data_IF_411093289706
#
_entry.id   IF_411093289706
#
_cell.length_a   1.000
_cell.length_b   1.000
_cell.length_c   1.000
_cell.angle_alpha   90.00
_cell.angle_beta   90.00
_cell.angle_gamma   90.00
#
_symmetry.space_group_name_H-M   'P 1'
#
loop_
_entity.id
_entity.type
_entity.pdbx_description
1 polymer ?
#
# COMPACT_ATOMS: atom_id res chain seq x y z
N UNK A 1 -68.73 22.66 54.02
CA UNK A 1 -67.29 21.91 53.80
C UNK A 1 -66.77 21.70 52.79
N UNK A 2 -66.43 23.11 52.60
CA UNK A 2 -64.99 21.73 51.98
C UNK A 2 -63.56 23.21 51.32
N UNK A 3 -62.57 22.91 51.82
CA UNK A 3 -61.64 22.98 51.60
C UNK A 3 -60.63 23.45 50.44
N UNK A 4 -61.05 24.48 50.00
CA UNK A 4 -59.62 25.14 48.53
C UNK A 4 -58.40 24.79 48.60
N UNK A 5 -57.62 23.68 48.50
CA UNK A 5 -56.28 24.03 49.28
C UNK A 5 -55.87 24.78 47.86
N UNK A 6 -54.85 25.66 48.31
CA UNK A 6 -53.88 26.68 47.55
C UNK A 6 -52.77 25.26 47.02
N UNK A 7 -52.66 25.19 46.17
CA UNK A 7 -50.99 24.26 45.33
C UNK A 7 -50.13 25.72 45.59
N UNK A 8 -49.36 25.28 46.88
CA UNK A 8 -47.92 26.16 47.09
C UNK A 8 -46.93 25.75 46.00
N UNK A 9 -46.76 26.41 44.69
CA UNK A 9 -45.75 26.20 43.76
C UNK A 9 -44.53 27.02 43.92
N UNK A 10 -43.76 25.83 44.82
CA UNK A 10 -42.28 25.84 45.05
C UNK A 10 -41.67 26.82 44.00
N UNK A 11 -40.79 28.08 44.38
CA UNK A 11 -40.10 28.94 43.18
C UNK A 11 -38.84 28.10 43.30
N UNK A 12 -38.45 27.36 41.97
CA UNK A 12 -37.31 26.60 41.85
C UNK A 12 -36.34 27.67 41.80
N UNK A 13 -35.88 28.37 42.86
CA UNK A 13 -34.55 29.58 42.75
C UNK A 13 -33.80 28.61 41.44
N UNK A 14 -33.76 29.76 40.01
CA UNK A 14 -32.53 30.03 39.26
C UNK A 14 -31.39 30.47 39.91
N UNK A 15 -30.72 29.38 40.18
CA UNK A 15 -29.52 29.65 40.46
C UNK A 15 -28.36 30.10 39.31
N UNK A 16 -28.13 31.58 39.02
CA UNK A 16 -27.43 32.16 37.87
C UNK A 16 -25.97 32.04 37.90
N UNK A 17 -25.26 31.77 37.08
CA UNK A 17 -24.29 30.94 37.03
C UNK A 17 -23.08 31.61 37.32
N UNK A 18 -22.23 31.85 38.37
CA UNK A 18 -20.97 32.57 38.92
C UNK A 18 -20.32 33.02 37.49
N UNK A 19 -19.45 34.12 37.73
CA UNK A 19 -18.61 34.27 36.60
C UNK A 19 -17.24 33.22 37.28
N UNK A 20 -17.54 33.15 37.93
CA UNK A 20 -16.02 32.61 38.54
C UNK A 20 -16.06 30.74 38.13
N UNK A 21 -17.61 29.91 38.69
CA UNK A 21 -17.86 29.15 37.92
C UNK A 21 -17.42 28.31 36.60
N UNK A 22 -18.12 29.37 36.12
CA UNK A 22 -17.43 29.93 34.31
C UNK A 22 -15.68 29.83 34.27
N UNK A 23 -15.08 30.54 35.37
CA UNK A 23 -13.68 31.20 35.14
C UNK A 23 -13.43 29.29 35.22
N UNK A 24 -13.13 28.92 36.55
CA UNK A 24 -12.49 27.59 36.38
C UNK A 24 -13.27 26.76 35.77
N UNK A 25 -14.18 26.69 34.87
CA UNK A 25 -14.81 25.22 34.06
C UNK A 25 -13.69 25.71 32.83
N UNK A 26 -14.04 26.71 32.17
CA UNK A 26 -12.87 26.92 30.63
C UNK A 26 -11.34 26.80 30.99
N UNK A 27 -10.84 27.31 32.26
CA UNK A 27 -9.28 26.89 32.83
C UNK A 27 -8.83 25.24 32.41
N UNK A 28 -9.76 25.05 33.34
CA UNK A 28 -9.73 23.15 33.42
C UNK A 28 -9.92 22.35 32.07
N UNK A 29 -10.53 23.21 30.88
CA UNK A 29 -11.10 22.83 29.53
C UNK A 29 -9.33 23.17 28.96
N UNK A 30 -8.80 24.19 29.33
CA UNK A 30 -7.91 24.73 28.74
C UNK A 30 -6.56 23.83 29.01
N UNK A 31 -6.46 23.50 30.59
CA UNK A 31 -5.55 22.11 30.75
C UNK A 31 -5.65 21.05 30.06
N UNK A 32 -6.92 20.75 29.91
CA UNK A 32 -7.24 18.74 29.71
C UNK A 32 -6.67 19.31 28.19
N UNK A 33 -7.00 20.18 27.15
CA UNK A 33 -6.93 19.83 25.94
C UNK A 33 -5.23 20.37 25.77
N UNK A 34 -4.71 20.67 26.33
CA UNK A 34 -3.10 21.31 26.21
C UNK A 34 -2.12 19.35 26.38
N UNK A 35 -2.51 18.88 27.69
CA UNK A 35 -2.56 17.47 27.56
C UNK A 35 -2.63 16.72 26.49
N UNK A 36 -3.94 16.69 25.81
CA UNK A 36 -4.63 15.65 25.25
C UNK A 36 -3.96 15.87 23.70
N UNK A 37 -3.70 17.16 23.40
CA UNK A 37 -3.29 17.65 22.15
C UNK A 37 -1.74 17.02 21.51
N UNK A 38 -0.67 16.68 22.67
CA UNK A 38 0.96 16.00 22.55
C UNK A 38 0.58 14.35 21.81
N UNK A 39 -0.49 13.87 21.99
CA UNK A 39 -1.29 12.33 21.68
C UNK A 39 -1.60 12.24 20.75
N UNK A 40 -1.96 13.21 19.54
CA UNK A 40 -2.82 13.04 18.25
C UNK A 40 -1.22 13.09 17.32
N UNK A 41 -0.31 13.68 17.58
CA UNK A 41 1.02 13.55 16.83
C UNK A 41 1.75 12.22 16.52
N UNK A 42 1.36 10.98 16.71
CA UNK A 42 1.34 9.72 16.34
C UNK A 42 1.96 10.18 14.60
N UNK A 43 3.59 9.94 14.25
CA UNK A 43 3.87 9.94 13.02
C UNK A 43 2.70 8.96 12.61
N UNK A 44 2.19 9.43 11.55
CA UNK A 44 1.66 8.24 10.06
C UNK A 44 2.17 7.76 9.73
N UNK A 45 3.61 7.64 9.73
CA UNK A 45 5.14 7.11 9.23
C UNK A 45 4.68 5.17 9.98
N UNK A 46 4.21 4.58 11.31
CA UNK A 46 4.27 3.08 11.32
C UNK A 46 2.69 3.11 10.85
N UNK A 47 1.68 3.63 11.09
CA UNK A 47 0.41 3.06 10.33
C UNK A 47 0.82 2.53 8.68
N UNK A 48 1.41 3.93 8.62
CA UNK A 48 1.48 3.51 7.03
C UNK A 48 2.24 2.81 6.21
N UNK A 49 3.54 2.23 7.05
CA UNK A 49 4.14 0.89 6.92
C UNK A 49 3.71 -0.27 7.25
N UNK A 50 2.48 -0.31 8.10
CA UNK A 50 1.96 -1.42 8.32
C UNK A 50 0.50 -2.01 6.97
N UNK A 51 0.09 -0.80 6.30
CA UNK A 51 -0.53 -0.68 5.13
C UNK A 51 -0.24 -0.91 3.94
N UNK A 52 1.42 -0.22 3.93
CA UNK A 52 1.88 -0.52 2.54
C UNK A 52 2.51 -2.41 2.41
N UNK A 53 2.80 -2.72 3.46
CA UNK A 53 2.66 -4.44 3.69
C UNK A 53 1.52 -5.38 3.41
N UNK A 54 0.72 -4.78 4.26
CA UNK A 54 -0.87 -5.34 3.70
C UNK A 54 -1.63 -5.39 2.45
N UNK A 55 -1.38 -3.93 1.36
CA UNK A 55 -1.66 -3.81 0.29
C UNK A 55 -0.93 -4.53 -0.66
N UNK A 56 0.78 -4.74 0.27
CA UNK A 56 1.29 -5.69 -1.23
C UNK A 56 1.03 -7.44 -0.74
N UNK A 57 0.48 -7.63 0.13
CA UNK A 57 -0.19 -8.78 0.35
C UNK A 57 -1.38 -9.40 -0.28
N UNK A 58 -2.56 -7.94 -0.12
CA UNK A 58 -3.06 -8.35 -1.11
C UNK A 58 -3.11 -8.65 -2.66
N UNK A 59 -2.28 -7.80 -2.67
CA UNK A 59 -0.94 -8.10 -4.24
C UNK A 59 -1.07 -9.81 -4.23
N UNK A 60 0.00 -10.17 -3.50
CA UNK A 60 0.32 -11.46 -4.08
C UNK A 60 -0.84 -12.66 -3.87
N UNK A 61 -1.76 -12.47 -2.80
CA UNK A 61 -2.94 -12.98 -2.55
C UNK A 61 -3.47 -12.87 -4.18
N UNK A 62 -3.64 -11.45 -4.62
CA UNK A 62 -4.63 -11.78 -5.95
C UNK A 62 -3.56 -12.94 -7.04
N UNK A 63 -2.58 -12.28 -7.17
CA UNK A 63 -1.77 -13.08 -7.81
C UNK A 63 -2.16 -14.82 -7.91
N UNK A 64 -1.82 -15.36 -6.67
CA UNK A 64 -2.31 -16.94 -6.65
C UNK A 64 -3.58 -17.08 -6.52
N UNK A 65 -4.62 -15.98 -6.30
CA UNK A 65 -6.27 -16.54 -6.77
C UNK A 65 -6.61 -17.04 -8.13
N UNK A 66 -5.46 -15.84 -8.71
CA UNK A 66 -6.03 -15.22 -10.01
C UNK A 66 -5.42 -16.89 -10.84
N UNK A 67 -3.92 -16.97 -10.74
CA UNK A 67 -3.29 -18.14 -11.03
C UNK A 67 -4.08 -19.56 -10.83
N UNK A 68 -4.56 -19.96 -9.58
CA UNK A 68 -5.33 -21.06 -9.29
C UNK A 68 -6.64 -21.23 -9.89
N UNK A 69 -7.68 -20.37 -10.83
CA UNK A 69 -8.23 -19.82 -11.40
C UNK A 69 -7.93 -19.93 -13.03
N UNK A 70 -6.52 -19.34 -13.65
CA UNK A 70 -5.41 -19.95 -14.46
C UNK A 70 -5.00 -20.76 -14.76
N UNK A 71 -5.18 -22.48 -14.55
CA UNK A 71 -3.66 -23.30 -14.75
C UNK A 71 -2.87 -23.09 -13.21
N UNK A 72 -2.58 -22.75 -12.59
CA UNK A 72 -1.64 -21.93 -11.92
C UNK A 72 -0.92 -21.40 -12.37
N UNK A 73 -0.79 -20.61 -13.47
CA UNK A 73 0.21 -19.86 -14.32
C UNK A 73 -0.43 -18.31 -14.25
N UNK A 74 0.94 -17.59 -13.63
CA UNK A 74 0.96 -16.23 -13.67
C UNK A 74 0.72 -15.26 -14.43
N UNK A 75 -0.38 -14.24 -14.30
CA UNK A 75 -0.60 -13.25 -15.60
C UNK A 75 0.72 -12.78 -16.35
N UNK A 76 2.00 -12.93 -16.27
CA UNK A 76 2.78 -12.72 -16.96
C UNK A 76 3.59 -13.67 -18.02
N UNK A 77 2.81 -15.13 -17.64
CA UNK A 77 3.30 -16.02 -18.46
C UNK A 77 2.17 -16.80 -19.10
N UNK A 78 0.83 -16.68 -18.33
CA UNK A 78 -0.41 -16.46 -19.16
C UNK A 78 -0.75 -16.69 -20.60
N UNK A 79 -1.46 -17.30 -21.23
CA UNK A 79 -1.18 -17.02 -22.89
C UNK A 79 -2.63 -17.97 -23.15
N UNK A 80 -3.52 -17.23 -24.31
CA UNK A 80 -4.67 -17.84 -24.69
C UNK A 80 -4.45 -17.00 -26.45
N UNK A 81 -5.89 -17.42 -27.37
CA UNK A 81 -5.95 -16.65 -27.80
C UNK A 81 -6.15 -15.33 -27.89
N UNK A 82 -6.87 -14.95 -27.05
CA UNK A 82 -7.26 -13.19 -27.00
C UNK A 82 -6.53 -12.31 -25.82
N UNK A 83 -5.39 -13.37 -24.92
CA UNK A 83 -4.62 -12.74 -24.01
C UNK A 83 -2.93 -13.40 -23.82
N UNK A 84 -1.73 -12.72 -24.21
CA UNK A 84 -0.60 -12.78 -24.17
C UNK A 84 -0.18 -12.11 -23.21
N UNK A 85 0.83 -12.75 -21.63
CA UNK A 85 0.95 -12.47 -20.27
C UNK A 85 2.38 -11.27 -20.86
N UNK A 86 3.27 -12.12 -21.65
CA UNK A 86 4.56 -11.58 -22.18
C UNK A 86 4.78 -10.33 -22.88
N UNK A 87 3.39 -9.93 -23.74
CA UNK A 87 3.26 -8.78 -24.89
C UNK A 87 3.47 -7.09 -23.58
N UNK A 88 2.91 -7.55 -22.50
CA UNK A 88 2.99 -6.40 -21.45
C UNK A 88 4.17 -6.38 -20.61
N UNK A 89 5.12 -7.13 -20.69
CA UNK A 89 6.30 -7.09 -20.03
C UNK A 89 7.40 -5.48 -20.44
N UNK A 90 6.27 -4.39 -20.41
CA UNK A 90 7.20 -2.88 -20.49
C UNK A 90 6.49 -2.09 -19.51
N UNK A 91 7.04 -1.22 -19.38
CA UNK A 91 6.75 0.31 -18.71
C UNK A 91 5.42 0.74 -19.05
N UNK A 92 4.57 0.55 -20.03
CA UNK A 92 3.98 1.43 -20.40
C UNK A 92 2.39 0.24 -19.93
N UNK A 93 2.63 -0.39 -20.06
CA UNK A 93 1.72 -1.90 -20.08
C UNK A 93 1.05 -2.49 -18.51
N UNK A 94 2.62 -2.72 -18.09
CA UNK A 94 2.50 -3.77 -16.82
C UNK A 94 1.33 -3.70 -15.90
N UNK A 95 0.57 -2.30 -15.69
CA UNK A 95 -0.30 -2.60 -15.27
C UNK A 95 -1.30 -3.08 -15.50
N UNK A 96 -1.45 -3.91 -17.32
CA UNK A 96 -2.30 -4.47 -17.24
C UNK A 96 -2.60 -6.01 -16.26
N UNK A 97 -1.01 -6.71 -16.22
CA UNK A 97 -1.03 -7.71 -14.85
C UNK A 97 -1.97 -7.40 -13.38
N UNK A 98 -2.59 -6.21 -12.80
CA UNK A 98 -2.97 -5.92 -12.03
C UNK A 98 -4.58 -6.03 -12.79
N UNK A 99 -4.78 -5.36 -13.82
CA UNK A 99 -6.00 -4.99 -14.26
C UNK A 99 -6.57 -6.58 -14.69
N UNK A 100 -6.18 -7.52 -15.05
CA UNK A 100 -6.74 -9.09 -15.57
C UNK A 100 -6.91 -9.38 -14.33
N UNK A 101 -6.75 -9.20 -12.57
CA UNK A 101 -6.98 -9.27 -11.90
C UNK A 101 -7.32 -8.77 -10.84
N UNK A 102 -8.51 -7.94 -11.91
CA UNK A 102 -9.50 -6.39 -10.84
C UNK A 102 -10.41 -7.48 -9.84
N UNK A 103 -10.76 -8.66 -10.66
CA UNK A 103 -11.84 -9.04 -9.41
C UNK A 103 -11.15 -9.46 -7.89
N UNK A 104 -10.09 -10.11 -8.16
CA UNK A 104 -9.53 -10.29 -6.95
C UNK A 104 -8.81 -9.38 -6.33
N UNK A 105 -8.80 -8.17 -7.03
CA UNK A 105 -7.82 -7.04 -6.31
C UNK A 105 -9.47 -6.34 -5.58
N UNK A 106 -10.05 -6.47 -6.16
CA UNK A 106 -11.43 -5.67 -5.71
C UNK A 106 -11.27 -4.24 -5.81
N UNK A 107 -10.30 -3.64 -5.68
CA UNK A 107 -10.31 -1.96 -5.66
C UNK A 107 -8.52 -1.63 -6.38
N UNK A 108 -8.46 -1.14 -7.30
CA UNK A 108 -7.14 -0.19 -7.72
C UNK A 108 -6.35 0.71 -6.75
N UNK A 109 -6.53 0.79 -5.23
CA UNK A 109 -6.41 1.19 -3.77
C UNK A 109 -5.24 0.25 -3.46
N UNK A 110 -5.44 -0.59 -3.75
CA UNK A 110 -4.20 -1.83 -3.32
C UNK A 110 -3.02 -2.15 -3.84
N UNK A 111 -3.34 -1.61 -5.14
CA UNK A 111 -1.88 -1.13 -6.09
C UNK A 111 -1.04 -0.23 -5.94
N UNK A 112 -1.28 0.85 -4.85
CA UNK A 112 -0.47 1.88 -4.22
C UNK A 112 -0.33 1.86 -3.22
N UNK A 113 0.99 1.91 -2.76
CA UNK A 113 1.77 1.95 -1.74
C UNK A 113 1.41 3.52 -0.79
N UNK A 114 0.65 3.29 -0.07
CA UNK A 114 0.71 4.51 0.95
C UNK A 114 1.95 5.23 1.40
N UNK A 115 3.01 4.93 1.13
CA UNK A 115 3.90 5.71 1.50
C UNK A 115 4.53 6.08 -0.09
N UNK A 116 4.27 6.11 -1.00
CA UNK A 116 4.30 6.53 -2.56
C UNK A 116 3.74 7.61 -2.39
N UNK A 117 4.16 8.96 -2.34
CA UNK A 117 3.66 10.57 -2.15
C UNK A 117 3.63 10.69 -4.13
N UNK A 118 4.05 10.05 -4.93
CA UNK A 118 4.28 10.50 -6.20
C UNK A 118 3.06 9.36 -7.07
N UNK A 119 2.49 8.80 -6.32
CA UNK A 119 1.54 8.03 -7.30
C UNK A 119 0.30 8.16 -6.21
N UNK A 120 -0.85 8.26 -7.37
CA UNK A 120 -2.48 8.54 -6.51
C UNK A 120 -3.53 7.07 -7.14
N UNK A 121 -4.15 6.59 -6.45
CA UNK A 121 -4.88 5.44 -7.01
C UNK A 121 -5.57 5.99 -7.63
N UNK A 122 -5.82 4.80 -8.88
CA UNK A 122 -6.68 5.16 -9.98
C UNK A 122 -8.67 4.97 -8.97
N UNK A 123 -9.52 5.51 -10.34
CA UNK A 123 -10.92 5.36 -9.47
C UNK A 123 -11.29 4.12 -9.37
N UNK A 124 -10.65 3.30 -10.78
CA UNK A 124 -11.50 2.15 -11.24
C UNK A 124 -10.14 1.09 -12.08
N UNK A 125 -10.53 0.48 -12.05
CA UNK A 125 -9.58 -0.63 -13.49
C UNK A 125 -9.73 -0.21 -14.79
N UNK A 126 -10.51 0.45 -14.85
CA UNK A 126 -11.36 0.34 -16.65
C UNK A 126 -10.54 1.89 -16.97
N UNK A 127 -11.28 2.98 -16.72
CA UNK A 127 -11.07 4.25 -17.57
C UNK A 127 -10.00 5.23 -17.25
N UNK A 128 -9.43 4.70 -15.83
CA UNK A 128 -7.98 6.08 -15.50
C UNK A 128 -6.91 4.97 -15.38
N UNK A 129 -7.05 3.70 -15.11
CA UNK A 129 -5.96 2.17 -14.58
C UNK A 129 -4.79 2.61 -15.77
N UNK A 130 -3.67 2.78 -15.67
CA UNK A 130 -2.70 2.97 -16.19
C UNK A 130 -1.00 2.99 -15.48
N UNK A 131 -0.32 2.90 -15.87
CA UNK A 131 1.48 1.91 -15.73
C UNK A 131 1.45 3.65 -14.39
N UNK A 132 0.99 4.96 -14.56
CA UNK A 132 1.67 5.69 -13.27
C UNK A 132 0.42 5.65 -12.20
N UNK A 133 -0.31 4.59 -12.10
CA UNK A 133 -1.33 4.65 -10.91
C UNK A 133 -1.35 3.21 -10.18
N UNK A 134 0.08 2.98 -10.62
CA UNK A 134 0.97 1.79 -9.79
C UNK A 134 2.59 1.97 -9.33
N UNK A 135 2.12 1.22 -8.21
CA UNK A 135 3.54 1.34 -7.15
C UNK A 135 4.44 0.41 -7.01
N UNK A 136 3.97 -0.57 -7.84
CA UNK A 136 5.00 -2.04 -7.48
C UNK A 136 5.00 -2.41 -8.71
N UNK A 137 6.47 -3.16 -9.04
CA UNK A 137 6.93 -3.64 -9.77
C UNK A 137 6.60 -4.84 -9.80
N UNK A 138 6.57 -5.49 -11.10
CA UNK A 138 6.01 -7.12 -10.93
C UNK A 138 7.52 -8.06 -12.13
N UNK A 139 8.00 -8.91 -10.61
CA UNK A 139 8.91 -9.78 -11.56
C UNK A 139 8.44 -10.83 -12.30
N UNK A 140 8.84 -10.75 -13.67
CA UNK A 140 8.71 -11.55 -14.61
C UNK A 140 8.94 -12.84 -14.64
N UNK A 141 9.55 -13.51 -13.71
CA UNK A 141 10.70 -14.77 -13.50
C UNK A 141 9.74 -15.75 -12.18
N UNK A 142 8.83 -14.45 -11.27
CA UNK A 142 7.43 -15.45 -10.85
C UNK A 142 7.17 -16.61 -10.80
N UNK A 143 6.95 -17.72 -10.03
CA UNK A 143 6.28 -18.84 -10.50
C UNK A 143 5.80 -19.79 -9.20
N UNK A 144 4.93 -20.05 -9.13
CA UNK A 144 4.10 -20.62 -7.74
C UNK A 144 4.73 -21.67 -7.77
N UNK A 145 5.60 -22.64 -8.17
CA UNK A 145 6.56 -23.57 -7.96
C UNK A 145 8.05 -22.73 -7.27
N UNK A 146 8.35 -21.88 -7.12
CA UNK A 146 9.55 -20.96 -6.70
C UNK A 146 9.04 -20.22 -5.82
N UNK A 147 9.18 -20.57 -4.65
CA UNK A 147 8.67 -19.96 -3.31
C UNK A 147 9.25 -18.36 -3.09
N UNK A 148 10.38 -18.75 -2.97
CA UNK A 148 11.15 -17.46 -3.14
C UNK A 148 11.39 -16.32 -4.22
N UNK A 149 10.72 -16.93 -5.44
CA UNK A 149 10.98 -16.01 -6.90
C UNK A 149 10.63 -14.23 -6.26
N UNK A 150 10.88 -13.96 -6.73
CA UNK A 150 9.99 -11.98 -6.28
C UNK A 150 9.21 -12.19 -7.37
N UNK A 151 8.23 -12.17 -6.57
CA UNK A 151 6.66 -11.89 -7.66
C UNK A 151 6.12 -10.04 -7.75
N UNK A 152 6.52 -9.21 -6.63
CA UNK A 152 6.05 -7.83 -6.96
C UNK A 152 6.77 -7.53 -5.47
N UNK A 153 6.93 -5.78 -5.78
CA UNK A 153 7.40 -4.91 -4.41
C UNK A 153 7.42 -3.31 -5.07
N UNK A 154 8.32 -2.42 -4.19
CA UNK A 154 7.95 -1.09 -4.48
C UNK A 154 8.85 -0.64 -5.57
N UNK A 155 8.30 0.17 -6.30
CA UNK A 155 9.04 1.10 -7.70
C UNK A 155 10.09 1.05 -7.33
N UNK A 156 10.58 1.57 -6.06
CA UNK A 156 11.69 2.95 -6.22
C UNK A 156 13.31 2.02 -6.06
N UNK A 157 13.11 1.05 -6.65
CA UNK A 157 14.88 0.63 -7.01
C UNK A 157 15.87 1.42 -7.85
N UNK A 158 17.32 1.55 -7.69
CA UNK A 158 18.30 2.35 -7.93
C UNK A 158 18.19 2.40 -9.29
N UNK A 159 18.15 0.83 -9.99
CA UNK A 159 18.47 0.76 -11.14
C UNK A 159 17.47 0.73 -12.27
N UNK A 160 16.42 0.85 -11.61
CA UNK A 160 15.00 1.64 -12.29
C UNK A 160 14.77 1.98 -13.59
N UNK A 161 15.79 3.02 -13.39
CA UNK A 161 15.80 3.67 -14.73
C UNK A 161 16.91 3.28 -15.90
N UNK A 162 17.67 2.12 -15.95
CA UNK A 162 18.52 1.34 -16.60
C UNK A 162 17.73 0.70 -17.91
N UNK A 163 16.77 1.14 -17.94
CA UNK A 163 15.88 -0.04 -19.33
C UNK A 163 15.03 0.61 -19.97
N UNK A 164 15.23 1.06 -21.56
CA UNK A 164 14.41 1.36 -22.08
C UNK A 164 13.08 0.88 -22.53
N UNK A 165 12.61 -0.34 -21.86
CA UNK A 165 11.49 -1.11 -21.77
C UNK A 165 11.30 -0.62 -20.11
N UNK A 166 11.33 -0.30 -19.49
CA UNK A 166 11.15 -0.54 -18.20
C UNK A 166 11.14 -2.30 -17.37
N UNK A 167 11.81 -2.88 -18.35
CA UNK A 167 12.10 -4.54 -17.37
C UNK A 167 13.91 -4.09 -17.10
N UNK A 168 13.79 -4.38 -15.60
CA UNK A 168 15.58 -4.51 -15.07
C UNK A 168 15.99 -6.04 -15.07
N UNK A 169 17.19 -6.05 -14.88
CA UNK A 169 17.53 -7.22 -15.21
C UNK A 169 18.38 -6.96 -13.86
N UNK A 170 18.13 -7.76 -12.49
CA UNK A 170 18.71 -7.96 -11.45
C UNK A 170 19.64 -9.25 -11.24
N UNK A 171 20.84 -9.10 -11.16
CA UNK A 171 21.63 -10.05 -10.83
C UNK A 171 21.89 -10.25 -9.79
N UNK A 172 22.36 -11.94 -8.80
CA UNK A 172 22.85 -12.14 -7.74
C UNK A 172 24.38 -11.13 -6.87
N UNK A 173 25.01 -10.57 -8.45
CA UNK A 173 26.28 -9.93 -7.96
C UNK A 173 26.24 -8.63 -8.77
N UNK A 174 24.63 -8.18 -8.62
CA UNK A 174 24.79 -6.47 -9.23
C UNK A 174 24.58 -5.81 -7.97
N UNK A 175 24.48 -4.25 -8.43
CA UNK A 175 24.68 -3.38 -7.18
C UNK A 175 23.30 -2.69 -7.65
N UNK A 176 21.99 -3.81 -6.85
CA UNK A 176 21.01 -2.89 -6.53
C UNK A 176 20.67 -2.50 -5.30
N UNK A 177 19.82 -1.52 -4.95
CA UNK A 177 19.41 -0.84 -4.11
C UNK A 177 17.81 -0.22 -3.74
N UNK A 178 17.49 0.67 -2.80
CA UNK A 178 16.44 1.70 -3.06
C UNK A 178 17.02 2.95 -3.25
N UNK A 179 15.86 3.90 -3.11
CA UNK A 179 15.47 5.41 -4.11
C UNK A 179 15.45 5.85 -2.24
N UNK A 180 15.45 6.92 -1.96
CA UNK A 180 14.37 7.33 -0.60
C UNK A 180 13.35 7.87 -0.33
N UNK A 181 12.11 7.55 -2.43
CA UNK A 181 11.02 7.80 -2.60
C UNK A 181 10.00 7.19 -1.86
N UNK A 182 10.25 6.11 -1.28
CA UNK A 182 8.80 5.57 -0.52
C UNK A 182 9.18 5.09 1.00
N UNK A 183 10.32 4.32 1.12
CA UNK A 183 10.59 3.87 2.48
C UNK A 183 11.77 4.11 3.15
N UNK A 184 12.78 5.04 2.31
CA UNK A 184 13.82 5.70 3.43
C UNK A 184 15.02 4.69 3.05
N UNK A 185 15.23 4.01 1.36
CA UNK A 185 16.44 3.23 1.45
C UNK A 185 15.84 1.60 1.60
N UNK A 186 14.77 1.38 2.32
CA UNK A 186 14.18 0.90 2.08
C UNK A 186 12.62 0.24 1.17
N UNK A 187 12.53 -1.06 1.28
CA UNK A 187 11.53 -1.54 -0.03
C UNK A 187 10.52 -2.50 0.28
N UNK A 188 9.85 -2.70 0.27
CA UNK A 188 9.04 -4.21 0.51
C UNK A 188 8.71 -4.91 -0.79
N UNK A 189 9.03 -5.88 -0.38
CA UNK A 189 9.23 -7.31 -1.94
C UNK A 189 8.21 -7.94 -1.78
N UNK A 190 7.25 -8.50 -2.24
CA UNK A 190 6.05 -9.96 -2.03
C UNK A 190 7.13 -11.26 -2.83
N UNK A 191 6.99 -12.45 -2.17
CA UNK A 191 7.89 -13.62 -2.75
C UNK A 191 6.58 -14.40 -3.06
N UNK A 192 7.29 -15.59 -4.18
CA UNK A 192 5.90 -16.39 -4.83
C UNK A 192 5.16 -17.36 -3.67
N UNK A 193 5.40 -17.51 -2.36
CA UNK A 193 4.97 -17.70 -1.27
C UNK A 193 3.85 -17.12 -0.81
N UNK A 194 3.69 -15.80 -1.27
CA UNK A 194 2.77 -14.70 -1.11
C UNK A 194 3.60 -13.97 0.55
N UNK A 195 4.72 -14.40 0.93
CA UNK A 195 5.07 -13.37 2.31
C UNK A 195 5.19 -12.43 1.35
N UNK A 196 5.47 -11.11 2.47
CA UNK A 196 5.68 -9.95 1.93
C UNK A 196 7.17 -9.66 3.25
N UNK A 197 8.54 -9.17 2.62
CA UNK A 197 9.72 -8.87 3.02
C UNK A 197 9.74 -7.44 3.61
N UNK A 198 10.00 -6.71 4.08
CA UNK A 198 10.90 -5.44 4.10
C UNK A 198 12.16 -5.45 3.94
N UNK A 199 12.71 -4.96 3.16
CA UNK A 199 14.28 -5.22 2.81
C UNK A 199 14.96 -4.07 2.59
N UNK A 200 16.01 -3.84 3.15
CA UNK A 200 17.18 -2.96 3.37
C UNK A 200 18.16 -3.16 1.77
N UNK A 201 18.59 -2.56 1.67
CA UNK A 201 19.55 -2.47 0.19
C UNK A 201 20.52 -3.93 0.19
N UNK A 202 20.98 -4.16 1.29
CA UNK A 202 21.70 -5.47 2.12
C UNK A 202 20.86 -6.64 1.97
N UNK A 203 19.68 -6.75 2.58
CA UNK A 203 18.49 -7.29 2.68
C UNK A 203 18.34 -7.77 0.53
N UNK A 204 18.20 -6.89 0.22
CA UNK A 204 17.78 -7.19 -1.17
C UNK A 204 18.75 -8.04 -1.65
N UNK A 205 19.78 -8.25 -1.80
CA UNK A 205 21.22 -8.28 -2.25
C UNK A 205 20.59 -9.81 -1.67
N UNK A 206 20.13 -10.42 -0.33
CA UNK A 206 20.39 -11.47 0.56
C UNK A 206 19.33 -12.04 -0.49
N UNK A 207 17.96 -11.26 -0.61
CA UNK A 207 16.95 -12.02 -0.96
C UNK A 207 17.05 -12.55 -2.44
N UNK A 208 17.62 -11.36 -3.54
CA UNK A 208 18.06 -11.82 -5.10
C UNK A 208 18.79 -13.38 -5.20
N UNK A 209 19.92 -13.31 -4.09
CA UNK A 209 20.47 -14.90 -4.30
C UNK A 209 19.32 -15.75 -3.62
N UNK A 210 18.81 -15.82 -2.31
CA UNK A 210 17.98 -16.66 -1.68
C UNK A 210 16.93 -17.54 -3.29
N UNK A 211 16.42 -16.68 -4.22
CA UNK A 211 15.43 -16.87 -5.06
C UNK A 211 16.07 -18.23 -5.87
N UNK A 212 17.91 -18.44 -6.29
CA UNK A 212 18.33 -19.10 -6.32
C UNK A 212 18.52 -18.98 -8.16
N UNK A 213 17.97 -17.90 -8.93
CA UNK A 213 18.04 -17.68 -9.91
C UNK A 213 19.30 -16.65 -10.51
N UNK A 214 20.03 -17.06 -11.22
CA UNK A 214 21.35 -16.26 -11.95
C UNK A 214 20.59 -14.85 -12.46
N UNK A 215 19.41 -14.69 -12.69
CA UNK A 215 19.30 -13.09 -13.12
C UNK A 215 17.36 -13.05 -13.01
N UNK A 216 17.25 -12.37 -12.03
CA UNK A 216 15.94 -11.87 -11.49
C UNK A 216 15.16 -10.34 -13.01
N UNK A 217 14.19 -11.18 -13.86
CA UNK A 217 13.85 -9.82 -14.37
C UNK A 217 12.30 -9.00 -14.18
N UNK A 218 12.45 -7.51 -13.71
CA UNK A 218 11.54 -7.07 -12.73
C UNK A 218 11.58 -5.87 -14.08
N UNK A 219 9.96 -6.05 -13.93
CA UNK A 219 9.06 -4.76 -14.81
C UNK A 219 8.66 -3.31 -14.12
N UNK A 220 8.96 -2.43 -13.98
CA UNK A 220 8.60 -1.10 -13.46
C UNK A 220 7.49 -0.81 -14.01
N UNK A 221 6.80 0.06 -13.17
CA UNK A 221 5.37 1.06 -13.64
C UNK A 221 6.66 2.44 -14.75
N UNK A 222 5.61 2.40 -15.32
CA UNK A 222 5.87 3.68 -15.99
C UNK A 222 6.19 4.94 -15.20
N UNK A 223 7.11 5.92 -15.63
CA UNK A 223 7.14 7.44 -14.53
C UNK A 223 6.68 8.29 -14.65
N UNK A 224 6.49 9.02 -13.72
CA UNK A 224 5.28 9.56 -13.04
C UNK A 224 6.61 11.39 -13.38
N UNK A 225 6.36 11.87 -14.23
CA UNK A 225 6.96 13.02 -14.75
C UNK A 225 6.88 14.57 -14.00
#
# INVERSE_FOLDING_TARGET
MNCIKQLDLGRRGRQAFTVLELMVVVFIVVILATLILPMMSRPRSRSTSIMCVNNLKQVGLGFRMWAGDNSDINPMHYKTNDFDGAKYSNSKQMFIYFQVMSNELSTPKIVVCPGDEKRSAATNFTSDFNSTKVSYFVGLDADETLPQSVLAGDWNLTNSVASKNGVVNITTNGVSGWTKDIHQFSGNVALGDGSVQKVSTMGLKGLIKSTGMATNRLVFPGGVN
#
